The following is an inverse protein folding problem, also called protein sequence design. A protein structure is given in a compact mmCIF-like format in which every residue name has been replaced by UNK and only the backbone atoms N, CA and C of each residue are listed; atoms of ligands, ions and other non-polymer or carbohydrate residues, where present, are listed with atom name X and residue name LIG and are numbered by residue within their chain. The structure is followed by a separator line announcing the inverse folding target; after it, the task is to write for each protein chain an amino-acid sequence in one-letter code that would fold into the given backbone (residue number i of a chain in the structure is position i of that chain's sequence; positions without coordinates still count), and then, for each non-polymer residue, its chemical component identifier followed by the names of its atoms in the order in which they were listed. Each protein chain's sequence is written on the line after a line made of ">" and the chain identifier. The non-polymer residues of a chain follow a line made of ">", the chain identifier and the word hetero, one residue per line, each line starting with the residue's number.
data_IF_064670059508
#
_entry.id   IF_064670059508
#
_cell.length_a   1.000
_cell.length_b   1.000
_cell.length_c   1.000
_cell.angle_alpha   90.00
_cell.angle_beta   90.00
_cell.angle_gamma   90.00
#
_symmetry.space_group_name_H-M   'P 1'
#
loop_
_entity.id
_entity.type
_entity.pdbx_description
1 polymer ?
#
# COMPACT_ATOMS: atom_id res chain seq x y z
N UNK A 1 13.68 15.26 2.32
CA UNK A 1 11.97 15.60 1.83
C UNK A 1 11.59 14.97 0.96
N UNK A 2 11.84 15.33 -0.28
CA UNK A 2 11.26 14.88 -1.13
C UNK A 2 11.01 13.50 -1.25
N UNK A 3 12.12 12.35 -1.14
CA UNK A 3 12.05 10.98 -1.31
C UNK A 3 10.90 10.63 -0.16
N UNK A 4 11.04 11.30 1.62
CA UNK A 4 10.12 10.79 2.31
C UNK A 4 8.61 11.46 2.06
N UNK A 5 8.67 12.17 1.03
CA UNK A 5 6.83 12.37 0.79
C UNK A 5 7.09 11.48 0.04
N UNK A 6 7.32 11.00 -1.03
CA UNK A 6 6.55 10.04 -2.32
C UNK A 6 6.88 8.66 -1.22
N UNK A 7 7.67 8.24 -0.29
CA UNK A 7 7.38 7.26 1.12
C UNK A 7 6.16 8.03 1.39
N UNK A 8 6.11 8.41 2.12
CA UNK A 8 4.69 8.60 3.04
C UNK A 8 3.44 8.89 1.76
N UNK A 9 3.46 9.56 0.92
CA UNK A 9 2.01 9.95 -0.02
C UNK A 9 1.72 8.50 -0.70
N UNK A 10 2.98 7.51 -1.31
CA UNK A 10 2.55 6.05 -1.97
C UNK A 10 2.29 5.60 -0.42
N UNK A 11 2.47 5.17 0.45
CA UNK A 11 1.75 4.43 1.61
C UNK A 11 0.44 4.64 1.68
N UNK A 12 0.02 6.02 1.88
CA UNK A 12 -1.08 6.90 1.73
C UNK A 12 -2.09 6.36 1.03
N UNK A 13 -1.86 6.26 -0.30
CA UNK A 13 -2.31 6.09 -1.80
C UNK A 13 -3.05 4.26 -1.37
N UNK A 14 -2.01 3.59 -1.28
CA UNK A 14 -2.25 1.78 -1.04
C UNK A 14 -2.93 1.72 0.16
N UNK A 15 -2.69 2.26 1.07
CA UNK A 15 -3.55 2.29 2.79
C UNK A 15 -5.20 2.52 2.10
N UNK A 16 -5.33 3.53 1.00
CA UNK A 16 -6.70 4.13 0.33
C UNK A 16 -7.07 2.89 -0.61
N UNK A 17 -6.48 2.40 -1.10
CA UNK A 17 -6.87 1.47 -2.18
C UNK A 17 -7.18 -0.31 -1.69
N UNK A 18 -6.33 -0.52 -0.30
CA UNK A 18 -6.90 -1.36 0.55
C UNK A 18 -8.16 -1.16 1.55
N UNK A 19 -8.33 -0.24 1.97
CA UNK A 19 -9.59 0.68 2.69
C UNK A 19 -10.90 0.31 2.01
N UNK A 20 -10.97 0.36 0.70
CA UNK A 20 -11.69 0.84 -0.29
C UNK A 20 -11.94 -0.66 -1.47
N UNK A 21 -11.34 -1.54 -0.91
CA UNK A 21 -11.38 -2.96 -1.70
C UNK A 21 -10.37 -2.80 -3.41
N UNK A 22 -9.99 -1.87 -3.42
CA UNK A 22 -9.54 -1.59 -4.95
C UNK A 22 -7.63 -2.36 -4.86
N UNK A 23 -7.96 -3.27 -6.47
CA UNK A 23 -7.08 -3.89 -6.79
C UNK A 23 -6.39 -3.48 -8.21
N UNK A 24 -5.37 -2.86 -8.30
CA UNK A 24 -4.83 -2.21 -9.49
C UNK A 24 -4.50 -2.93 -10.54
N UNK A 25 -4.11 -4.14 -10.65
CA UNK A 25 -3.85 -5.44 -11.48
C UNK A 25 -2.03 -5.25 -12.47
N UNK A 26 -2.05 -3.85 -12.16
CA UNK A 26 -0.75 -3.76 -13.34
C UNK A 26 0.16 -3.10 -12.14
N UNK A 27 0.90 -2.83 -11.25
CA UNK A 27 1.19 -1.89 -10.51
C UNK A 27 2.92 -2.03 -11.17
N UNK A 28 3.40 -2.33 -12.19
CA UNK A 28 4.77 -2.28 -12.36
C UNK A 28 4.92 -0.74 -11.93
N UNK A 29 6.55 -0.67 -12.12
CA UNK A 29 7.23 0.54 -11.67
C UNK A 29 7.13 1.42 -12.42
N UNK A 30 6.40 1.74 -13.78
CA UNK A 30 6.34 2.93 -14.85
C UNK A 30 4.86 3.05 -14.92
N UNK A 31 4.07 2.55 -13.76
CA UNK A 31 2.59 2.50 -13.64
C UNK A 31 2.71 2.94 -11.89
N UNK A 32 3.52 3.82 -11.59
CA UNK A 32 3.85 4.40 -10.47
C UNK A 32 4.12 5.68 -10.35
N UNK A 33 3.32 6.31 -9.97
CA UNK A 33 3.25 7.80 -9.86
C UNK A 33 4.16 8.31 -9.25
N UNK A 34 5.11 9.17 -9.26
CA UNK A 34 5.62 10.11 -8.17
C UNK A 34 5.08 10.89 -7.46
N UNK A 35 4.18 11.21 -8.08
CA UNK A 35 3.00 12.09 -7.30
C UNK A 35 1.88 10.88 -6.27
N UNK A 36 1.94 9.86 -6.23
CA UNK A 36 0.97 8.96 -5.50
C UNK A 36 -0.21 8.97 -5.40
N UNK A 37 -0.29 9.63 -6.90
CA UNK A 37 -1.88 9.62 -7.52
C UNK A 37 -2.23 8.28 -8.36
N UNK A 38 -2.92 7.37 -8.30
CA UNK A 38 -3.93 6.56 -9.10
C UNK A 38 -3.38 6.73 -10.77
N UNK A 39 -3.00 5.99 -11.57
CA UNK A 39 -2.37 6.28 -13.03
C UNK A 39 -2.91 4.78 -13.93
N UNK A 40 -3.22 4.92 -14.77
CA UNK A 40 -3.61 3.43 -16.10
C UNK A 40 -4.07 2.12 -15.59
N UNK A 41 -4.99 3.05 -15.38
CA UNK A 41 -6.50 2.44 -15.34
C UNK A 41 -6.58 1.14 -16.59
N UNK A 42 -5.56 -0.13 -16.20
CA UNK A 42 -6.32 -1.05 -17.55
C UNK A 42 -7.17 -1.82 -16.22
N UNK A 43 -6.47 -3.39 -16.57
CA UNK A 43 -7.27 -4.18 -15.61
C UNK A 43 -7.55 -4.24 -13.72
N UNK A 44 -8.02 -2.96 -13.86
CA UNK A 44 -8.12 -3.02 -12.27
C UNK A 44 -9.28 -3.96 -11.76
N UNK A 45 -9.52 -3.64 -10.62
CA UNK A 45 -11.19 -4.28 -10.30
C UNK A 45 -11.02 -3.97 -8.81
N UNK A 46 -12.46 -3.61 -8.54
CA UNK A 46 -13.37 -3.40 -7.12
C UNK A 46 -13.60 -5.07 -6.81
N UNK A 47 -13.13 -5.49 -5.40
CA UNK A 47 -13.53 -6.33 -4.92
C UNK A 47 -15.32 -6.67 -4.33
N UNK A 48 -15.37 -7.50 -4.89
CA UNK A 48 -17.47 -7.68 -4.41
C UNK A 48 -17.40 -8.38 -2.98
N UNK A 49 -16.67 -9.39 -2.19
CA UNK A 49 -16.67 -10.04 -1.68
C UNK A 49 -15.16 -10.57 -0.99
N UNK A 50 -15.17 -9.89 0.08
CA UNK A 50 -13.61 -10.60 0.79
C UNK A 50 -12.90 -11.66 0.52
N UNK A 51 -12.10 -11.25 -0.61
CA UNK A 51 -10.60 -12.08 -1.01
C UNK A 51 -9.55 -11.58 -0.81
N UNK A 52 -8.96 -11.38 0.04
CA UNK A 52 -7.16 -11.34 0.00
C UNK A 52 -5.94 -11.55 -1.18
N UNK A 53 -6.37 -12.42 -1.62
CA UNK A 53 -6.43 -13.14 -2.70
C UNK A 53 -6.56 -12.66 -3.94
N UNK A 54 -7.81 -12.07 -4.23
CA UNK A 54 -8.24 -11.03 -5.56
C UNK A 54 -7.20 -10.90 -6.41
N UNK A 55 -7.55 -10.93 -7.73
CA UNK A 55 -6.41 -10.66 -8.90
C UNK A 55 -7.68 -10.15 -9.75
N UNK A 56 -7.51 -8.73 -10.28
CA UNK A 56 -8.10 -8.27 -11.32
C UNK A 56 -7.75 -8.71 -12.53
N UNK A 57 -6.26 -8.77 -12.81
CA UNK A 57 -5.78 -8.82 -14.03
C UNK A 57 -5.68 -9.81 -14.38
N UNK A 58 -6.56 -11.01 -15.65
CA UNK A 58 -6.50 -12.09 -15.91
C UNK A 58 -5.14 -12.50 -16.86
N UNK A 59 -4.03 -11.72 -16.85
CA UNK A 59 -2.59 -12.33 -17.54
C UNK A 59 -1.69 -11.89 -16.21
N UNK A 60 -1.66 -12.15 -15.30
CA UNK A 60 -1.23 -11.92 -13.46
C UNK A 60 -1.43 -13.85 -13.06
N UNK A 61 -0.31 -14.49 -13.85
CA UNK A 61 -0.77 -16.34 -13.36
C UNK A 61 -0.47 -16.09 -12.36
N UNK A 62 0.87 -15.58 -11.71
CA UNK A 62 1.23 -15.71 -10.29
C UNK A 62 0.66 -15.14 -9.55
N UNK A 63 0.01 -14.16 -9.84
CA UNK A 63 -0.84 -13.36 -9.00
C UNK A 63 -0.72 -12.24 -8.03
N UNK A 64 1.16 -11.91 -8.98
CA UNK A 64 1.48 -10.91 -8.22
C UNK A 64 1.23 -9.28 -7.81
N UNK A 65 0.08 -9.13 -8.12
CA UNK A 65 -0.88 -8.01 -7.93
C UNK A 65 -2.03 -8.22 -7.52
N UNK A 66 -2.16 -9.36 -6.80
CA UNK A 66 -3.31 -9.65 -5.81
C UNK A 66 -3.33 -8.31 -4.78
N UNK A 67 -4.93 -8.01 -4.49
CA UNK A 67 -4.95 -7.00 -3.19
C UNK A 67 -4.11 -7.01 -2.35
N UNK A 68 -3.89 -8.49 -1.55
CA UNK A 68 -3.19 -8.26 -0.20
C UNK A 68 -1.92 -8.23 -0.60
N UNK A 69 -1.52 -8.25 -1.68
CA UNK A 69 0.53 -8.13 -1.88
C UNK A 69 0.59 -6.61 -2.24
N UNK A 70 -0.46 -5.55 -2.72
CA UNK A 70 -0.35 -4.35 -3.13
C UNK A 70 0.84 -3.51 -2.45
N UNK A 71 0.49 -3.59 -0.56
CA UNK A 71 1.23 -2.88 0.02
C UNK A 71 3.09 -3.63 0.01
N UNK A 72 3.07 -4.34 -0.59
CA UNK A 72 4.55 -4.99 -0.85
C UNK A 72 5.78 -4.78 -2.13
N UNK A 73 4.35 -4.38 -3.31
CA UNK A 73 4.71 -4.23 -4.47
C UNK A 73 5.17 -2.57 -4.40
N UNK A 74 4.09 -1.68 -3.57
CA UNK A 74 4.76 -0.48 -3.05
C UNK A 74 6.16 -0.41 -2.66
N UNK A 75 6.13 -1.23 -1.74
CA UNK A 75 7.55 -1.38 -0.88
C UNK A 75 8.31 -1.35 -1.96
N UNK A 76 8.70 -2.45 -3.04
CA UNK A 76 9.32 -2.64 -4.18
C UNK A 76 9.79 -1.87 -4.67
N UNK A 77 8.88 -0.73 -5.46
CA UNK A 77 8.68 0.47 -6.09
C UNK A 77 9.54 1.76 -5.53
N UNK A 78 9.36 1.52 -4.37
CA UNK A 78 9.72 3.09 -3.83
C UNK A 78 11.12 2.33 -3.57
N UNK A 79 11.67 0.76 -3.87
CA UNK A 79 13.11 0.83 -3.36
C UNK A 79 13.82 0.64 -4.84
N UNK A 80 12.97 0.57 -5.66
CA UNK A 80 13.78 0.28 -7.05
C UNK A 80 13.80 2.28 -7.46
N UNK A 81 12.72 3.34 -6.99
CA UNK A 81 13.21 4.98 -6.99
C UNK A 81 14.31 4.64 -6.44
N UNK A 82 14.27 4.33 -4.80
CA UNK A 82 15.59 4.64 -4.23
C UNK A 82 17.15 4.20 -5.00
N UNK A 83 16.94 3.08 -5.52
CA UNK A 83 18.11 2.89 -6.07
C UNK A 83 18.75 3.46 -7.55
N UNK A 84 17.05 3.95 -8.36
CA UNK A 84 17.50 5.41 -9.06
C UNK A 84 18.00 6.29 -9.05
N UNK A 85 17.95 6.74 -7.23
CA UNK A 85 18.49 8.06 -7.19
C UNK A 85 19.47 8.21 -6.42
N UNK A 86 20.03 7.00 -5.38
CA UNK A 86 21.34 6.85 -4.91
C UNK A 86 22.75 7.02 -5.50
N UNK A 87 22.72 7.19 -6.57
CA UNK A 87 24.19 8.01 -7.14
C UNK A 87 23.97 9.63 -7.23
N UNK A 88 23.00 10.19 -6.70
CA UNK A 88 22.79 11.82 -6.67
C UNK A 88 22.87 11.97 -5.24
N UNK A 89 22.86 10.82 -4.64
CA UNK A 89 22.61 11.55 -2.61
C UNK A 89 24.38 11.26 -1.92
N UNK A 90 24.61 12.24 -1.70
CA UNK A 90 25.65 11.68 -0.58
C UNK A 90 25.77 10.77 0.60
N UNK A 91 26.73 10.43 1.04
CA UNK A 91 26.60 9.42 1.82
C UNK A 91 25.81 9.47 3.31
N UNK A 92 25.28 10.39 3.79
CA UNK A 92 24.38 10.78 4.82
C UNK A 92 23.26 10.77 4.68
N UNK A 93 23.09 11.24 3.36
CA UNK A 93 21.37 11.30 2.45
C UNK A 93 21.04 10.00 1.98
N UNK A 94 22.27 8.91 1.74
CA UNK A 94 22.17 7.51 1.40
C UNK A 94 21.64 6.81 2.52
N UNK A 95 22.10 6.81 3.71
CA UNK A 95 21.77 6.54 5.01
C UNK A 95 20.02 7.22 5.21
N UNK A 96 20.20 8.18 5.33
CA UNK A 96 18.63 8.71 5.32
C UNK A 96 17.95 8.55 4.63
N UNK A 97 18.13 7.97 3.69
CA UNK A 97 17.00 7.49 2.69
C UNK A 97 16.84 6.20 2.55
N UNK A 98 17.63 5.31 3.42
CA UNK A 98 17.47 4.06 3.63
C UNK A 98 16.44 3.85 5.10
N UNK A 99 16.70 4.81 5.69
CA UNK A 99 15.78 5.01 6.93
C UNK A 99 13.69 5.06 6.72
N UNK A 100 14.08 6.23 5.48
CA UNK A 100 13.21 6.71 4.82
C UNK A 100 11.90 5.14 4.96
N UNK A 101 13.02 4.67 4.02
CA UNK A 101 12.10 3.05 3.45
C UNK A 101 11.93 2.57 4.38
N UNK A 102 12.84 2.62 5.05
CA UNK A 102 11.99 1.08 6.24
C UNK A 102 11.09 1.76 7.29
N UNK A 103 10.49 2.94 7.18
CA UNK A 103 9.42 3.33 7.71
C UNK A 103 8.19 3.62 7.01
N UNK A 104 7.99 2.56 5.41
CA UNK A 104 7.14 3.01 4.56
C UNK A 104 5.97 1.90 5.38
N UNK A 105 6.45 0.61 6.07
CA UNK A 105 5.49 0.01 6.44
C UNK A 105 4.36 0.17 7.48
N UNK A 106 5.58 0.77 8.76
CA UNK A 106 4.60 1.96 9.83
C UNK A 106 3.80 2.96 9.45
N UNK A 107 4.06 3.88 7.94
CA UNK A 107 3.34 4.81 7.70
C UNK A 107 1.62 4.30 6.74
N UNK A 108 2.28 3.09 6.23
CA UNK A 108 1.22 1.82 5.64
C UNK A 108 -0.04 1.62 6.87
N UNK A 109 0.70 1.06 7.65
CA UNK A 109 -0.02 0.70 8.36
C UNK A 109 -0.69 1.42 9.62
N UNK A 110 -0.31 2.59 10.39
CA UNK A 110 -1.25 3.60 10.76
C UNK A 110 -2.29 4.06 9.72
N UNK A 111 -1.88 4.29 9.06
CA UNK A 111 -2.61 5.20 7.78
C UNK A 111 -4.04 3.60 7.14
N UNK A 112 -3.47 2.72 6.96
CA UNK A 112 -4.60 1.34 7.13
C UNK A 112 -5.17 1.32 8.40
N UNK A 113 -5.03 1.56 9.20
CA UNK A 113 -5.87 1.11 10.69
C UNK A 113 -6.48 2.80 10.76
N UNK A 114 -6.20 3.93 10.70
CA UNK A 114 -7.13 4.69 10.63
C UNK A 114 -8.53 4.87 9.30
N UNK A 115 -8.20 4.60 7.93
CA UNK A 115 -9.24 4.18 7.62
C UNK A 115 -10.43 3.41 8.03
N UNK A 116 -9.79 2.04 8.50
CA UNK A 116 -10.81 1.19 8.78
C UNK A 116 -11.53 1.67 9.84
N UNK A 117 -10.73 2.53 11.27
CA UNK A 117 -11.42 3.12 12.18
C UNK A 117 -12.36 4.13 11.96
N UNK A 118 -12.06 4.70 10.74
CA UNK A 118 -12.88 5.64 10.83
C UNK A 118 -14.47 4.58 10.13
N UNK A 119 -14.39 3.69 9.21
CA UNK A 119 -15.34 3.03 8.29
C UNK A 119 -16.07 2.64 9.35
N UNK A 120 -15.48 1.89 10.59
CA UNK A 120 -16.38 1.21 11.67
C UNK A 120 -16.72 2.01 12.55
N UNK A 121 -16.83 3.46 12.53
CA UNK A 121 -17.02 4.51 13.85
C UNK A 121 -16.14 4.37 14.82
N UNK A 122 -14.97 3.57 14.81
CA UNK A 122 -14.15 3.46 16.09
C UNK A 122 -13.68 4.84 16.82
N UNK A 123 -13.91 5.43 17.92
CA UNK A 123 -13.40 7.12 18.36
C UNK A 123 -12.18 6.69 19.27
N UNK A 124 -11.88 7.63 19.18
CA UNK A 124 -10.23 7.34 20.54
C UNK A 124 -9.34 6.58 20.06
N UNK A 125 -8.96 5.78 20.95
CA UNK A 125 -7.35 4.97 20.85
C UNK A 125 -7.76 4.43 21.99
N UNK A 126 -8.25 2.89 21.02
CA UNK A 126 -8.30 1.73 21.67
C UNK A 126 -7.30 0.75 21.60
N UNK A 127 -6.62 0.01 22.41
CA UNK A 127 -5.53 -1.24 22.47
C UNK A 127 -6.00 -2.41 21.36
N UNK A 128 -7.68 -2.08 21.35
CA UNK A 128 -8.42 -3.22 20.96
C UNK A 128 -8.35 -3.36 19.55
N UNK A 129 -8.47 -1.70 19.00
CA UNK A 129 -8.90 -1.67 17.71
C UNK A 129 -8.44 -2.42 16.54
N UNK A 130 -6.89 -2.47 16.55
CA UNK A 130 -6.55 -3.54 16.15
C UNK A 130 -6.68 -4.82 15.82
N UNK A 131 -7.40 -5.68 17.49
CA UNK A 131 -7.79 -6.65 16.96
C UNK A 131 -9.28 -6.53 16.46
N UNK A 132 -9.95 -5.69 16.18
CA UNK A 132 -11.35 -5.99 15.65
C UNK A 132 -11.29 -5.52 14.26
N UNK A 133 -10.40 -5.00 13.78
CA UNK A 133 -10.23 -4.27 12.52
C UNK A 133 -9.55 -6.05 12.17
N UNK A 134 -8.87 -6.67 12.11
CA UNK A 134 -8.04 -8.57 11.80
C UNK A 134 -9.15 -9.17 12.35
N UNK A 135 -10.56 -8.99 13.05
CA UNK A 135 -11.55 -9.99 13.33
C UNK A 135 -11.84 -9.81 12.50
N UNK A 136 -12.92 -8.91 12.24
CA UNK A 136 -13.46 -8.35 10.98
C UNK A 136 -13.43 -8.59 10.08
N UNK A 137 -12.06 -8.50 9.36
CA UNK A 137 -11.57 -9.07 8.25
C UNK A 137 -11.52 -10.50 7.91
N UNK A 138 -11.33 -10.95 9.16
CA UNK A 138 -11.35 -12.84 8.88
C UNK A 138 -12.70 -13.25 9.20
N UNK A 139 -13.45 -12.24 9.56
CA UNK A 139 -14.86 -13.48 9.51
C UNK A 139 -15.15 -12.99 8.01
N UNK A 140 -15.49 -12.05 7.47
CA UNK A 140 -15.79 -11.66 6.06
C UNK A 140 -15.14 -12.41 5.40
N UNK A 141 -13.83 -13.54 5.58
CA UNK A 141 -13.08 -14.31 4.82
C UNK A 141 -14.25 -15.75 4.59
N UNK A 142 -15.43 -15.94 5.23
CA UNK A 142 -16.12 -16.59 5.52
C UNK A 142 -17.59 -16.58 5.05
N UNK A 143 -18.49 -15.25 4.09
CA UNK A 143 -19.50 -14.79 4.12
C UNK A 143 -19.32 -14.17 2.28
#
# INVERSE_FOLDING_TARGET
>A
EFFSTVVSETANLIALWMSVGFAHGVCNTDNFSLLSITIDYGPFGFMDSYDPNFVPNTSDDERRYKIGNQANVGLFNLSKLLQALKPLLDPRQKQLASQILEGYGEHYYIRFTELFKTKLGLLGNNEDDNYLIAFLLKVSLLC
#
